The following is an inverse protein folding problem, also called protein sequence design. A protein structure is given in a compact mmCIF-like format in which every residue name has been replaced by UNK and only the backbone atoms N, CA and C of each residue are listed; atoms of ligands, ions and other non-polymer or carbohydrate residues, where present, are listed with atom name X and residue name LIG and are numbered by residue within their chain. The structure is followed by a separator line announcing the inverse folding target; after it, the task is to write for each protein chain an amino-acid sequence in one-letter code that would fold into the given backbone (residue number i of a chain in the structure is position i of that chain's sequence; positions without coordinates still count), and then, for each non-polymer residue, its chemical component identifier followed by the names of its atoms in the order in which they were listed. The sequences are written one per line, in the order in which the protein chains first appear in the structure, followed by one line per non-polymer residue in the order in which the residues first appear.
data_IF_297815628913
#
_entry.id   IF_297815628913
#
_cell.length_a   1.000
_cell.length_b   1.000
_cell.length_c   1.000
_cell.angle_alpha   90.00
_cell.angle_beta   90.00
_cell.angle_gamma   90.00
#
_symmetry.space_group_name_H-M   'P 1'
#
loop_
_entity.id
_entity.type
_entity.pdbx_description
1 polymer ?
#
# COMPACT_ATOMS: atom_id res chain seq x y z
N UNK A 1 41.69 -16.17 41.49
CA UNK A 1 41.94 -14.83 40.81
C UNK A 1 41.18 -14.09 40.23
N UNK A 2 40.63 -13.07 40.34
CA UNK A 2 39.37 -12.49 39.88
C UNK A 2 40.29 -12.09 38.11
N UNK A 3 38.75 -11.74 37.63
CA UNK A 3 38.15 -10.96 36.90
C UNK A 3 36.39 -10.99 36.54
N UNK A 4 35.86 -10.62 37.66
CA UNK A 4 34.62 -10.51 37.23
C UNK A 4 34.46 -9.07 36.70
N UNK A 5 33.93 -9.25 35.54
CA UNK A 5 34.13 -7.43 34.73
C UNK A 5 32.59 -7.09 35.01
N UNK A 6 32.83 -5.95 35.71
CA UNK A 6 31.36 -5.27 35.95
C UNK A 6 30.80 -5.17 34.85
N UNK A 7 29.52 -5.07 34.65
CA UNK A 7 28.58 -4.83 33.60
C UNK A 7 28.36 -2.99 34.32
N UNK A 8 29.15 -1.93 33.66
CA UNK A 8 28.87 -0.36 34.12
C UNK A 8 27.81 -0.36 33.41
N UNK A 9 26.59 -0.23 34.41
CA UNK A 9 25.04 0.54 33.63
C UNK A 9 25.92 2.21 33.09
N UNK A 10 26.26 2.60 31.79
CA UNK A 10 26.39 3.49 31.23
C UNK A 10 24.91 4.01 30.69
N UNK A 11 24.70 4.74 31.66
CA UNK A 11 23.17 5.88 31.33
C UNK A 11 23.88 6.84 30.22
N UNK A 12 24.33 6.16 29.03
CA UNK A 12 24.49 7.15 27.97
C UNK A 12 23.16 7.39 27.22
N UNK A 13 22.86 8.64 27.21
CA UNK A 13 21.75 9.46 26.62
C UNK A 13 21.95 8.51 24.99
N UNK A 14 21.26 7.67 24.60
CA UNK A 14 20.90 7.08 23.65
C UNK A 14 20.52 7.43 22.45
N UNK A 15 21.81 8.36 21.26
CA UNK A 15 21.34 9.03 20.16
C UNK A 15 19.80 8.55 19.57
N UNK A 16 18.95 9.16 19.94
CA UNK A 16 17.60 8.70 19.19
C UNK A 16 17.89 9.03 17.47
N UNK A 17 17.04 7.84 16.72
CA UNK A 17 17.03 7.54 15.60
C UNK A 17 15.90 8.53 14.70
N UNK A 18 16.36 9.77 14.09
CA UNK A 18 15.48 10.76 13.31
C UNK A 18 14.93 9.57 12.45
N UNK A 19 13.61 9.60 12.33
CA UNK A 19 12.79 8.87 11.09
C UNK A 19 11.68 9.84 10.61
N UNK A 20 11.73 10.34 9.49
CA UNK A 20 10.12 10.64 8.59
C UNK A 20 9.28 9.82 9.05
N UNK A 21 8.17 10.20 9.20
CA UNK A 21 6.69 8.97 9.25
C UNK A 21 6.71 7.66 8.28
N UNK A 22 6.93 7.81 7.41
CA UNK A 22 6.73 6.90 6.31
C UNK A 22 8.03 5.41 6.52
N UNK A 23 9.42 6.37 6.90
CA UNK A 23 10.71 5.51 7.35
C UNK A 23 10.49 4.60 8.77
N UNK A 24 9.80 5.53 9.34
CA UNK A 24 9.47 5.12 10.97
C UNK A 24 8.45 4.02 10.43
N UNK A 25 7.20 3.65 9.71
CA UNK A 25 6.29 2.61 9.71
C UNK A 25 6.73 1.84 8.89
N UNK A 26 8.06 2.49 8.04
CA UNK A 26 8.45 1.35 7.34
C UNK A 26 9.26 0.32 8.23
N UNK A 27 10.18 0.54 8.91
CA UNK A 27 11.18 0.41 9.72
C UNK A 27 9.92 -0.74 10.90
N UNK A 28 8.78 -0.11 11.51
CA UNK A 28 7.79 -0.94 12.59
C UNK A 28 7.80 -2.14 11.36
N UNK A 29 6.75 -2.16 10.78
CA UNK A 29 6.43 -2.73 9.67
C UNK A 29 6.95 -3.91 9.07
N UNK A 30 8.20 -3.42 8.34
CA UNK A 30 8.88 -4.34 7.33
C UNK A 30 10.03 -4.82 8.19
N UNK A 31 10.56 -3.94 9.09
CA UNK A 31 12.34 -4.49 10.05
C UNK A 31 12.10 -4.97 11.04
N UNK A 32 10.94 -4.77 11.77
CA UNK A 32 10.51 -4.89 13.06
C UNK A 32 9.53 -6.12 13.07
N UNK A 33 8.89 -6.25 12.11
CA UNK A 33 8.07 -7.02 12.21
C UNK A 33 6.68 -6.98 13.04
N UNK A 34 6.28 -5.58 13.40
CA UNK A 34 5.19 -5.00 14.04
C UNK A 34 4.13 -5.72 13.27
N UNK A 35 2.67 -6.13 14.49
CA UNK A 35 1.87 -7.05 13.88
C UNK A 35 0.09 -5.57 14.59
N UNK A 36 -0.54 -5.75 13.62
CA UNK A 36 -1.50 -4.62 13.63
C UNK A 36 -2.47 -5.70 14.77
N UNK A 37 -3.04 -5.42 15.93
CA UNK A 37 -4.30 -5.68 16.54
C UNK A 37 -5.19 -5.15 16.18
N UNK A 38 -5.84 -6.87 15.18
CA UNK A 38 -6.87 -6.26 14.82
C UNK A 38 -8.09 -7.37 15.31
N UNK A 39 -9.26 -6.61 15.43
CA UNK A 39 -10.44 -6.74 15.94
C UNK A 39 -10.74 -8.27 15.36
N UNK A 40 -11.43 -9.31 15.95
CA UNK A 40 -11.42 -10.49 15.86
C UNK A 40 -12.73 -10.41 14.86
N UNK A 41 -13.04 -11.21 13.73
CA UNK A 41 -13.75 -11.00 12.53
C UNK A 41 -15.56 -11.77 13.18
N UNK A 42 -16.29 -11.12 12.46
CA UNK A 42 -17.46 -10.57 13.07
C UNK A 42 -18.43 -12.55 12.41
N UNK A 43 -18.18 -12.27 11.30
CA UNK A 43 -18.88 -13.57 10.60
C UNK A 43 -18.14 -14.87 10.32
N UNK A 44 -17.39 -15.03 12.03
CA UNK A 44 -16.86 -16.53 12.02
C UNK A 44 -17.79 -17.23 13.45
N UNK A 45 -18.43 -18.06 12.80
CA UNK A 45 -18.76 -18.82 14.00
C UNK A 45 -18.10 -19.71 14.79
N UNK A 46 -17.11 -20.18 14.31
CA UNK A 46 -16.40 -21.15 15.05
C UNK A 46 -14.47 -20.39 15.78
N UNK A 47 -14.42 -20.38 15.97
CA UNK A 47 -13.20 -19.57 16.66
C UNK A 47 -11.36 -20.91 16.72
N UNK A 48 -11.29 -20.50 15.93
CA UNK A 48 -10.03 -21.07 15.05
C UNK A 48 -9.61 -22.32 16.15
N UNK A 49 -9.46 -23.49 15.77
CA UNK A 49 -8.56 -24.19 16.84
C UNK A 49 -7.38 -24.52 16.70
N UNK A 50 -6.97 -23.67 17.51
CA UNK A 50 -5.29 -23.84 18.08
C UNK A 50 -4.82 -25.14 18.44
N UNK A 51 -3.47 -25.83 18.15
CA UNK A 51 -2.81 -26.54 18.47
C UNK A 51 -1.84 -26.22 19.91
N UNK A 52 -2.17 -26.71 20.32
CA UNK A 52 -1.15 -26.82 21.84
C UNK A 52 -0.02 -26.82 21.85
N UNK A 53 1.06 -25.87 22.53
CA UNK A 53 2.37 -25.84 22.21
C UNK A 53 3.11 -27.37 22.00
N UNK A 54 2.23 -28.37 23.14
CA UNK A 54 2.48 -30.34 23.11
C UNK A 54 2.67 -30.51 21.50
N UNK A 55 1.15 -30.33 21.09
CA UNK A 55 1.47 -31.07 19.67
C UNK A 55 2.22 -30.38 18.72
N UNK A 56 2.45 -29.21 18.35
CA UNK A 56 3.12 -28.36 17.35
C UNK A 56 4.90 -29.09 17.68
N UNK A 57 5.13 -28.77 18.89
CA UNK A 57 6.62 -29.37 19.36
C UNK A 57 6.98 -30.96 18.73
N UNK A 58 5.77 -32.13 19.02
CA UNK A 58 5.41 -33.26 18.50
C UNK A 58 5.67 -33.69 17.27
N UNK A 59 4.63 -32.64 16.19
CA UNK A 59 4.62 -32.67 15.20
C UNK A 59 5.94 -32.11 14.53
N UNK A 60 6.98 -31.48 15.04
CA UNK A 60 8.31 -30.77 14.92
C UNK A 60 9.48 -31.81 14.82
N UNK A 61 9.14 -32.57 15.98
CA UNK A 61 10.02 -33.90 16.41
C UNK A 61 9.67 -34.86 15.21
N UNK A 62 8.30 -35.21 15.01
CA UNK A 62 8.08 -36.40 13.43
C UNK A 62 8.76 -35.67 12.58
N UNK A 63 9.05 -34.84 11.94
CA UNK A 63 9.59 -34.07 10.83
C UNK A 63 10.89 -34.02 10.73
N UNK A 64 11.66 -34.67 11.69
CA UNK A 64 12.74 -35.02 12.33
C UNK A 64 13.94 -33.77 11.74
N UNK A 65 13.31 -32.73 11.54
CA UNK A 65 14.09 -31.30 11.44
C UNK A 65 13.90 -30.21 12.43
N UNK A 66 15.25 -29.35 13.11
CA UNK A 66 14.57 -28.41 13.82
C UNK A 66 14.29 -27.05 12.49
N UNK A 67 12.87 -26.74 12.87
CA UNK A 67 12.56 -25.47 11.92
C UNK A 67 13.58 -24.59 12.95
N UNK A 68 14.61 -24.00 11.43
CA UNK A 68 15.50 -23.03 11.96
C UNK A 68 14.40 -21.34 11.56
N UNK A 69 13.89 -21.59 12.87
CA UNK A 69 13.00 -20.00 13.32
C UNK A 69 13.95 -18.86 13.52
N UNK A 70 14.35 -18.51 12.72
CA UNK A 70 15.56 -17.34 13.02
C UNK A 70 15.45 -16.69 13.64
N UNK A 71 16.78 -16.98 14.36
CA UNK A 71 17.07 -16.56 16.07
C UNK A 71 17.54 -14.95 16.16
N UNK A 72 17.28 -14.43 15.30
CA UNK A 72 17.42 -12.94 14.98
C UNK A 72 16.88 -11.64 15.85
N UNK A 73 15.51 -12.54 16.89
CA UNK A 73 15.18 -11.89 18.28
C UNK A 73 15.07 -12.76 19.03
N UNK A 74 15.42 -13.25 19.95
CA UNK A 74 15.34 -13.49 21.51
C UNK A 74 14.04 -13.41 22.00
N UNK A 75 13.07 -13.84 21.64
CA UNK A 75 11.34 -13.91 21.87
C UNK A 75 10.93 -12.91 20.68
N UNK A 76 9.71 -13.25 20.67
CA UNK A 76 8.82 -12.76 19.90
C UNK A 76 8.07 -10.94 19.87
N UNK A 77 9.18 -10.35 20.62
CA UNK A 77 9.03 -9.22 20.97
C UNK A 77 9.26 -8.27 20.09
N UNK A 78 8.50 -7.50 19.32
CA UNK A 78 8.88 -6.25 18.43
C UNK A 78 9.73 -5.27 19.57
N UNK A 79 10.26 -4.24 18.60
CA UNK A 79 10.85 -3.18 19.41
C UNK A 79 9.59 -2.04 20.26
N UNK A 80 9.83 -1.96 21.28
CA UNK A 80 8.49 -1.45 22.00
C UNK A 80 8.00 0.11 21.11
N UNK A 81 8.97 0.45 20.84
CA UNK A 81 8.65 1.93 19.62
C UNK A 81 8.01 1.54 18.19
N UNK A 82 8.28 0.15 18.29
CA UNK A 82 7.39 -0.31 16.46
C UNK A 82 6.05 -0.70 17.06
N UNK A 83 6.00 -1.46 18.30
CA UNK A 83 4.71 -1.73 19.00
C UNK A 83 3.28 -0.63 19.23
N UNK A 84 4.18 0.80 19.85
CA UNK A 84 3.54 2.36 19.70
C UNK A 84 3.16 2.57 18.55
N UNK A 85 4.44 2.69 17.63
CA UNK A 85 3.65 2.69 15.83
C UNK A 85 2.29 2.04 15.60
N UNK A 86 2.20 0.64 15.87
CA UNK A 86 1.30 -0.32 15.24
C UNK A 86 -0.16 -0.01 15.48
N UNK A 87 0.22 0.10 17.27
CA UNK A 87 -1.14 0.44 18.17
C UNK A 87 -1.55 1.92 17.45
N UNK A 88 -0.51 2.90 17.03
CA UNK A 88 -1.68 3.88 16.77
C UNK A 88 -1.69 4.09 15.24
N UNK A 89 -1.30 3.16 14.33
CA UNK A 89 -1.78 2.91 13.23
C UNK A 89 -3.62 1.86 13.33
N UNK A 90 -3.38 1.10 14.30
CA UNK A 90 -4.88 0.43 14.35
C UNK A 90 -5.66 1.30 15.02
N UNK A 91 -5.40 2.58 15.57
CA UNK A 91 -6.02 3.59 16.43
C UNK A 91 -6.94 4.46 14.82
N UNK A 92 -6.80 4.21 14.09
CA UNK A 92 -7.22 5.22 12.91
C UNK A 92 -8.74 5.42 12.88
N UNK A 93 -9.17 6.91 12.62
CA UNK A 93 -10.32 7.11 12.52
C UNK A 93 -11.11 6.65 11.35
N UNK A 94 -12.41 6.15 11.72
CA UNK A 94 -13.26 5.71 10.43
C UNK A 94 -13.07 7.42 8.98
N UNK A 95 -13.17 8.08 9.82
CA UNK A 95 -13.32 9.37 8.97
C UNK A 95 -11.89 9.42 7.63
N UNK A 96 -10.95 8.55 8.22
CA UNK A 96 -9.57 8.25 7.76
C UNK A 96 -9.31 7.02 7.00
N UNK A 97 -10.54 6.20 6.82
CA UNK A 97 -11.23 4.75 6.26
C UNK A 97 -10.69 3.73 7.73
N UNK A 98 -10.49 4.20 8.66
CA UNK A 98 -10.40 3.25 9.89
C UNK A 98 -9.43 1.98 9.49
N UNK A 99 -9.66 1.39 10.39
CA UNK A 99 -8.82 -0.32 10.00
C UNK A 99 -8.85 -0.65 9.16
N UNK A 100 -9.27 -0.28 7.30
CA UNK A 100 -8.81 -0.68 5.66
C UNK A 100 -8.48 0.06 5.74
N UNK A 101 -7.99 1.62 5.84
CA UNK A 101 -6.61 2.45 5.88
C UNK A 101 -5.84 1.43 6.73
N UNK A 102 -5.39 1.56 8.33
CA UNK A 102 -4.48 1.14 8.69
C UNK A 102 -3.73 -0.54 8.25
N UNK A 103 -4.53 -1.60 7.77
CA UNK A 103 -4.33 -2.39 6.82
C UNK A 103 -3.48 -1.71 5.62
N UNK A 104 -3.95 -1.31 5.25
CA UNK A 104 -3.27 -0.67 3.68
C UNK A 104 -1.94 -0.11 4.31
N UNK A 105 -2.01 0.90 5.20
CA UNK A 105 -0.81 1.28 5.57
C UNK A 105 -0.10 0.68 5.71
N UNK A 106 -0.19 -0.36 6.70
CA UNK A 106 1.19 -1.50 7.38
C UNK A 106 1.53 -2.00 6.17
N UNK A 107 0.57 -3.14 5.25
CA UNK A 107 0.98 -3.66 3.82
C UNK A 107 1.76 -2.92 2.98
N UNK A 108 1.68 -1.21 2.47
CA UNK A 108 2.19 -0.57 2.13
C UNK A 108 3.38 -0.54 2.53
N UNK A 109 3.87 -0.23 3.94
CA UNK A 109 4.91 0.43 4.36
C UNK A 109 5.95 -1.33 4.60
N UNK A 110 5.07 -2.48 4.36
CA UNK A 110 6.09 -3.89 4.38
C UNK A 110 6.58 -4.04 3.08
N UNK A 111 5.80 -3.54 2.25
CA UNK A 111 6.42 -3.40 0.51
C UNK A 111 7.60 -2.33 0.59
N UNK A 112 7.50 -1.64 1.00
CA UNK A 112 8.35 -0.72 0.89
C UNK A 112 7.78 1.01 -0.16
N UNK A 113 6.15 0.15 0.12
CA UNK A 113 5.59 1.47 -1.54
C UNK A 113 4.85 2.54 -1.34
N UNK A 114 4.61 3.25 -2.08
CA UNK A 114 3.54 4.22 -1.83
C UNK A 114 2.25 3.97 -2.53
N UNK A 115 1.04 4.37 -2.62
CA UNK A 115 -0.18 4.13 -3.27
C UNK A 115 -0.02 4.47 -4.98
N UNK A 116 -0.39 3.83 -5.25
CA UNK A 116 -0.16 4.10 -7.27
C UNK A 116 -1.08 5.54 -7.26
N UNK A 117 -0.41 6.34 -7.52
CA UNK A 117 -1.44 7.47 -8.13
C UNK A 117 -1.13 7.89 -9.36
N UNK A 118 -0.79 7.26 -10.54
CA UNK A 118 -0.62 7.12 -11.84
C UNK A 118 0.70 8.06 -12.33
N UNK A 119 1.68 7.53 -12.12
CA UNK A 119 3.20 8.78 -12.41
C UNK A 119 2.80 9.13 -14.15
N UNK A 120 2.73 9.89 -14.77
CA UNK A 120 3.06 10.57 -16.06
C UNK A 120 1.82 10.00 -16.99
N UNK A 121 0.58 9.72 -16.26
CA UNK A 121 -0.65 8.85 -17.34
C UNK A 121 -0.73 9.79 -17.62
N UNK A 122 -1.52 10.20 -19.01
CA UNK A 122 -2.21 11.02 -19.67
C UNK A 122 -3.23 10.27 -20.41
N UNK A 123 -4.36 11.00 -20.15
CA UNK A 123 -5.69 9.97 -20.62
C UNK A 123 -5.43 9.92 -21.94
N UNK A 124 -5.46 9.16 -23.37
CA UNK A 124 -5.71 9.19 -24.85
C UNK A 124 -7.07 8.64 -25.40
N UNK A 125 -7.23 9.21 -26.29
CA UNK A 125 -8.55 8.94 -27.13
C UNK A 125 -8.08 7.84 -27.87
N UNK A 126 -8.49 6.48 -27.86
CA UNK A 126 -8.00 5.49 -28.24
C UNK A 126 -9.75 4.79 -29.24
N UNK A 127 -9.53 4.27 -30.20
CA UNK A 127 -10.50 3.02 -30.75
C UNK A 127 -10.78 2.29 -29.54
N UNK A 128 -12.80 1.74 -29.95
CA UNK A 128 -12.95 1.15 -28.24
C UNK A 128 -12.57 -0.62 -28.95
N UNK A 129 -12.35 -0.84 -30.54
CA UNK A 129 -12.14 -1.96 -30.42
C UNK A 129 -11.04 -1.83 -31.71
N UNK A 130 -10.13 -2.72 -31.54
CA UNK A 130 -9.00 -2.74 -33.05
C UNK A 130 -8.43 -4.48 -33.44
N UNK A 131 -9.22 -4.02 -35.04
CA UNK A 131 -9.15 -5.45 -35.64
C UNK A 131 -7.94 -5.55 -37.13
N UNK A 132 -7.30 -6.97 -36.40
CA UNK A 132 -6.14 -7.19 -37.16
C UNK A 132 -6.28 -7.79 -38.34
N UNK A 133 -5.60 -7.47 -39.52
CA UNK A 133 -5.89 -8.37 -40.62
C UNK A 133 -4.53 -8.23 -41.48
N UNK A 134 -4.46 -8.69 -42.78
CA UNK A 134 -3.21 -9.04 -43.11
C UNK A 134 -2.20 -7.71 -43.75
N UNK A 135 -3.37 -6.13 -43.72
CA UNK A 135 -2.21 -5.15 -43.99
C UNK A 135 -2.44 -4.50 -42.49
N UNK A 136 -2.44 -5.38 -41.57
CA UNK A 136 -2.37 -4.91 -39.86
C UNK A 136 -3.26 -4.44 -39.35
N UNK A 137 -3.45 -3.19 -37.92
CA UNK A 137 -3.97 -2.56 -37.58
C UNK A 137 -5.28 -1.98 -37.79
N UNK A 138 -6.68 -2.25 -37.89
CA UNK A 138 -7.56 -1.14 -38.27
C UNK A 138 -8.33 -1.03 -37.15
N UNK A 139 -8.52 0.21 -36.85
CA UNK A 139 -9.74 0.46 -36.13
C UNK A 139 -11.11 0.02 -36.34
N UNK A 140 -12.19 -0.67 -35.53
CA UNK A 140 -13.32 -0.89 -35.83
C UNK A 140 -14.38 0.51 -36.54
N UNK A 141 -15.33 0.32 -37.48
CA UNK A 141 -16.44 1.05 -38.01
C UNK A 141 -17.77 0.83 -37.76
N UNK A 142 -18.65 1.74 -37.14
CA UNK A 142 -19.54 1.57 -37.44
C UNK A 142 -20.29 2.29 -38.06
N UNK A 143 -22.04 2.21 -38.40
CA UNK A 143 -22.29 3.01 -39.62
C UNK A 143 -23.68 3.48 -38.31
N UNK A 144 -23.29 4.99 -38.81
CA UNK A 144 -23.59 5.84 -38.10
C UNK A 144 -25.03 7.09 -38.89
N UNK A 145 -25.11 6.40 -40.00
CA UNK A 145 -26.15 7.27 -40.88
C UNK A 145 -25.89 6.49 -42.14
N UNK A 146 -26.98 6.66 -43.09
CA UNK A 146 -27.05 6.85 -44.73
C UNK A 146 -27.45 8.17 -45.10
N UNK A 147 -26.50 8.43 -46.19
CA UNK A 147 -26.44 9.91 -46.60
C UNK A 147 -26.63 9.59 -48.43
N UNK A 148 -27.70 9.97 -49.10
CA UNK A 148 -27.67 10.11 -50.46
C UNK A 148 -26.82 11.17 -51.31
N UNK A 149 -26.21 10.70 -51.86
CA UNK A 149 -24.48 11.82 -52.65
C UNK A 149 -24.84 11.41 -53.85
N UNK A 150 -24.75 12.16 -54.96
CA UNK A 150 -24.45 12.60 -56.41
C UNK A 150 -22.97 12.03 -56.80
N UNK A 151 -23.12 11.23 -57.06
CA UNK A 151 -21.28 10.53 -57.47
C UNK A 151 -21.48 9.94 -59.13
N UNK A 152 -20.81 10.98 -59.80
CA UNK A 152 -21.21 10.53 -61.33
C UNK A 152 -22.26 10.68 -62.42
N UNK A 153 -22.78 11.59 -61.62
CA UNK A 153 -24.17 11.95 -62.43
C UNK A 153 -25.10 10.72 -61.50
N UNK A 154 -25.02 10.13 -60.85
CA UNK A 154 -26.08 8.80 -60.49
C UNK A 154 -26.22 9.27 -58.73
N UNK A 155 -27.52 9.25 -57.92
CA UNK A 155 -27.73 9.01 -56.56
C UNK A 155 -27.56 8.07 -56.09
N UNK A 156 -26.79 8.26 -55.33
CA UNK A 156 -26.28 6.36 -54.61
C UNK A 156 -26.46 6.76 -53.12
N UNK A 157 -27.43 6.13 -52.13
CA UNK A 157 -26.92 6.17 -50.77
C UNK A 157 -26.01 5.53 -50.24
N UNK A 158 -25.16 5.65 -49.19
CA UNK A 158 -23.79 5.87 -49.00
C UNK A 158 -24.24 5.56 -47.36
N UNK A 159 -23.20 4.48 -46.78
CA UNK A 159 -23.27 4.53 -45.55
C UNK A 159 -22.32 5.57 -44.86
N UNK A 160 -22.72 6.35 -43.43
CA UNK A 160 -21.94 6.83 -43.09
C UNK A 160 -21.26 6.25 -41.93
N UNK A 161 -19.96 6.27 -41.72
CA UNK A 161 -19.24 5.33 -41.03
C UNK A 161 -18.33 6.13 -39.99
N UNK A 162 -18.52 5.77 -38.51
CA UNK A 162 -17.46 6.62 -37.44
C UNK A 162 -16.83 5.49 -36.91
N UNK A 163 -15.86 5.72 -36.24
CA UNK A 163 -15.02 4.64 -35.50
C UNK A 163 -15.38 5.24 -33.81
N UNK A 164 -16.05 4.45 -32.75
CA UNK A 164 -16.57 4.51 -31.68
C UNK A 164 -14.96 4.19 -30.78
N UNK A 165 -14.89 5.35 -30.20
CA UNK A 165 -13.60 5.98 -29.44
C UNK A 165 -13.70 5.70 -27.57
N UNK A 166 -13.06 5.48 -26.92
CA UNK A 166 -12.97 5.86 -25.25
C UNK A 166 -11.85 5.67 -24.84
N UNK A 167 -11.67 6.76 -23.81
CA UNK A 167 -10.84 7.06 -23.23
C UNK A 167 -9.99 6.33 -22.35
N UNK A 168 -8.41 5.96 -22.19
CA UNK A 168 -7.80 5.08 -21.73
C UNK A 168 -6.66 5.73 -20.99
N UNK A 169 -6.36 5.56 -19.61
CA UNK A 169 -7.05 4.97 -18.75
C UNK A 169 -8.17 6.08 -18.46
N UNK A 170 -9.29 6.26 -18.27
CA UNK A 170 -10.58 7.13 -17.81
C UNK A 170 -9.93 7.77 -16.97
N UNK A 171 -10.27 9.26 -17.11
CA UNK A 171 -10.09 9.99 -16.42
C UNK A 171 -10.72 10.25 -15.07
N UNK A 172 -11.38 9.24 -14.88
CA UNK A 172 -11.95 9.23 -13.19
C UNK A 172 -11.19 8.07 -12.52
N UNK A 173 -10.19 7.47 -13.22
CA UNK A 173 -9.73 6.16 -12.74
C UNK A 173 -8.37 7.35 -12.02
N UNK A 174 -7.59 7.66 -13.24
CA UNK A 174 -6.19 8.73 -12.56
C UNK A 174 -6.52 9.87 -11.28
N UNK A 175 -7.78 10.18 -11.07
CA UNK A 175 -8.50 10.76 -10.33
C UNK A 175 -9.12 10.24 -9.38
N UNK A 176 -9.32 8.83 -9.16
CA UNK A 176 -9.71 8.25 -8.13
C UNK A 176 -7.96 7.41 -7.44
N UNK A 177 -7.12 7.29 -8.11
CA UNK A 177 -5.66 7.17 -7.95
C UNK A 177 -5.41 8.04 -7.23
N UNK A 178 -5.26 9.48 -7.93
CA UNK A 178 -4.60 10.24 -6.83
C UNK A 178 -5.24 10.72 -5.44
N UNK A 179 -6.92 10.47 -5.98
CA UNK A 179 -7.49 10.66 -4.45
C UNK A 179 -7.00 9.62 -3.16
N UNK A 180 -7.18 8.24 -3.79
CA UNK A 180 -6.15 7.19 -3.21
C UNK A 180 -4.93 7.40 -2.34
N UNK A 181 -3.97 8.33 -2.95
CA UNK A 181 -2.44 8.60 -2.14
C UNK A 181 -2.93 9.94 -1.68
N UNK A 182 -3.97 10.57 -1.91
CA UNK A 182 -3.90 11.87 -0.83
C UNK A 182 -4.26 11.07 0.34
N UNK A 183 -5.67 10.29 0.60
CA UNK A 183 -6.14 9.51 1.60
C UNK A 183 -4.88 8.75 2.68
N UNK A 184 -4.62 8.25 1.65
CA UNK A 184 -2.98 7.89 2.65
C UNK A 184 -2.01 8.67 2.61
N UNK A 185 -1.86 9.75 2.47
CA UNK A 185 -1.25 10.95 2.67
C UNK A 185 -1.65 11.30 4.49
N UNK A 186 -2.93 11.70 4.33
CA UNK A 186 -3.65 12.15 5.45
C UNK A 186 -3.38 11.04 6.42
N UNK A 187 -3.55 9.85 6.42
CA UNK A 187 -3.23 8.67 7.12
C UNK A 187 -2.01 8.66 8.02
N UNK A 188 -1.16 8.90 7.16
CA UNK A 188 0.52 9.27 7.33
C UNK A 188 0.94 10.75 8.34
N UNK A 189 0.03 11.45 8.33
CA UNK A 189 -0.43 13.10 8.66
C UNK A 189 -0.46 12.68 10.04
N UNK A 190 -1.78 11.95 10.64
CA UNK A 190 -2.36 11.62 11.66
C UNK A 190 -1.52 10.60 12.33
N UNK A 191 -0.90 9.60 11.45
CA UNK A 191 -0.18 9.03 12.05
C UNK A 191 0.78 9.59 13.39
N UNK A 192 2.01 10.30 12.03
CA UNK A 192 2.65 11.08 12.43
C UNK A 192 2.41 12.03 13.77
N UNK A 193 1.41 13.01 13.82
CA UNK A 193 0.85 13.96 14.82
C UNK A 193 0.12 13.23 15.85
N UNK A 194 -0.37 11.81 15.77
CA UNK A 194 -0.44 11.30 17.17
C UNK A 194 0.49 10.65 17.43
N UNK A 195 1.79 10.06 17.32
CA UNK A 195 2.62 9.81 17.57
C UNK A 195 3.45 11.06 18.27
N UNK A 196 3.33 12.01 17.81
CA UNK A 196 4.42 13.30 18.37
C UNK A 196 3.48 14.04 19.59
N UNK A 197 2.03 14.11 19.31
CA UNK A 197 1.52 14.49 20.68
C UNK A 197 1.80 13.48 21.76
N UNK A 198 1.51 12.34 20.89
CA UNK A 198 2.26 10.95 22.51
C UNK A 198 3.03 11.16 23.17
N UNK A 199 4.10 11.19 22.55
CA UNK A 199 5.23 11.26 23.11
C UNK A 199 6.11 10.04 23.64
N UNK A 200 5.96 8.82 22.97
CA UNK A 200 5.66 7.55 23.84
C UNK A 200 6.76 6.90 23.77
N UNK A 201 7.90 7.74 22.04
CA UNK A 201 9.00 6.85 21.36
C UNK A 201 10.21 6.95 22.30
N UNK A 202 10.78 5.74 22.89
CA UNK A 202 12.01 6.07 23.47
C UNK A 202 12.90 6.07 22.55
N UNK A 203 13.25 5.71 21.31
CA UNK A 203 14.52 5.08 21.02
C UNK A 203 14.31 5.68 19.66
N UNK A 204 13.00 5.82 19.03
CA UNK A 204 12.86 6.68 17.69
C UNK A 204 12.37 8.03 18.25
N UNK A 205 12.86 9.07 17.38
CA UNK A 205 12.06 10.59 17.02
C UNK A 205 11.77 10.85 15.68
N UNK A 206 10.22 11.59 15.88
CA UNK A 206 9.87 11.43 14.33
C UNK A 206 9.92 12.66 13.83
N UNK A 207 10.67 12.67 12.67
CA UNK A 207 10.86 14.62 11.81
C UNK A 207 9.72 14.66 11.53
N UNK A 208 10.01 16.21 10.70
CA UNK A 208 9.05 16.67 10.36
C UNK A 208 8.59 16.31 8.63
N UNK A 209 9.60 15.59 8.36
CA UNK A 209 9.94 14.69 6.65
C UNK A 209 8.71 14.26 6.90
N UNK A 210 8.06 14.34 5.46
CA UNK A 210 6.84 13.92 4.92
C UNK A 210 7.33 13.60 3.42
N UNK A 211 6.02 12.10 2.72
CA UNK A 211 5.52 12.47 1.22
C UNK A 211 5.57 13.48 0.64
N UNK A 212 5.76 13.53 -0.69
CA UNK A 212 5.01 14.61 -1.27
C UNK A 212 3.64 14.95 -1.44
N UNK A 213 2.73 15.89 -1.11
CA UNK A 213 1.38 16.23 -0.76
C UNK A 213 1.14 16.08 -2.28
N UNK A 214 1.66 16.31 -2.95
CA UNK A 214 0.81 16.51 -4.57
C UNK A 214 1.58 15.90 -5.82
N UNK A 215 2.11 14.92 -5.45
CA UNK A 215 3.63 14.25 -6.30
C UNK A 215 3.47 14.33 -7.98
N UNK A 216 2.10 14.32 -8.25
CA UNK A 216 1.95 14.32 -10.05
C UNK A 216 1.51 16.11 -10.17
N UNK A 217 1.84 17.32 -9.73
CA UNK A 217 2.11 18.36 -9.47
C UNK A 217 3.41 18.90 -10.03
N UNK A 218 4.34 17.88 -9.89
CA UNK A 218 5.75 17.53 -10.11
C UNK A 218 6.12 17.65 -11.50
N UNK A 219 6.29 19.05 -12.48
CA UNK A 219 6.65 18.52 -13.84
C UNK A 219 8.02 17.72 -13.64
N UNK A 220 8.45 16.24 -14.23
CA UNK A 220 9.40 15.48 -14.33
C UNK A 220 9.88 16.45 -15.45
#
# INVERSE_FOLDING_TARGET
MSIQRQIGRTGGTKVKRALGVQAALEWAFRVEQAQLELPPPKDVTEEGFGFGLEYVLLQRAMLGCKVDGGQNKMGSYAHPDAEVIAATVAGMPNSLGGIRMAIQVAELARAGMTPDWMPGVVPRCVPMEIKTNQHGERASTIVVGTERVKTRGKWRTVDVLACPVMWRPHPEQIASARRGYEDWWQALLWVRDGLLVGGMLREVELTKAMPRTRPWLART
#
